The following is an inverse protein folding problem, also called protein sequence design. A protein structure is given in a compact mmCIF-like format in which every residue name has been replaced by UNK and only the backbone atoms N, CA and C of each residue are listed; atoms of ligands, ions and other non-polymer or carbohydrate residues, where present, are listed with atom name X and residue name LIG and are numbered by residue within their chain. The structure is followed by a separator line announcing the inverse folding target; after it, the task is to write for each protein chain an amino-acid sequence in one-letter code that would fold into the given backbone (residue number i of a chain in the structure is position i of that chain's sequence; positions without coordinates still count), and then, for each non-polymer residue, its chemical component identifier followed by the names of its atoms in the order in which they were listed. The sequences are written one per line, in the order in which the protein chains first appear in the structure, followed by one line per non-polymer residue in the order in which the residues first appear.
data_IF_630539261058
#
_entry.id   IF_630539261058
#
_cell.length_a   1.000
_cell.length_b   1.000
_cell.length_c   1.000
_cell.angle_alpha   90.00
_cell.angle_beta   90.00
_cell.angle_gamma   90.00
#
_symmetry.space_group_name_H-M   'P 1'
#
loop_
_entity.id
_entity.type
_entity.pdbx_description
1 polymer ?
#
# COMPACT_ATOMS: atom_id res chain seq x y z
N UNK A 1 4.99 14.63 6.98
CA UNK A 1 4.93 13.36 6.88
C UNK A 1 6.07 12.51 6.58
N UNK A 2 6.49 11.78 6.81
CA UNK A 2 7.67 11.03 6.37
C UNK A 2 7.26 9.36 6.19
N UNK A 3 8.07 8.62 5.34
CA UNK A 3 7.81 6.96 5.01
C UNK A 3 7.84 6.53 6.48
N UNK A 4 7.18 5.59 6.21
CA UNK A 4 7.32 4.36 7.36
C UNK A 4 7.53 3.08 7.15
N UNK A 5 8.32 2.69 7.57
CA UNK A 5 8.79 0.84 7.66
C UNK A 5 7.81 0.48 8.13
N UNK A 6 7.24 -0.47 7.80
CA UNK A 6 6.31 -1.70 8.12
C UNK A 6 6.77 -3.06 7.93
N UNK A 7 5.99 -4.05 8.53
CA UNK A 7 5.97 -5.74 8.55
C UNK A 7 6.74 -5.66 7.16
N UNK A 8 5.44 -5.89 6.09
CA UNK A 8 5.35 -6.44 5.05
C UNK A 8 5.89 -5.93 3.38
N UNK A 9 6.88 -4.72 4.23
CA UNK A 9 7.89 -4.11 3.62
C UNK A 9 8.79 -4.94 2.94
N UNK A 10 8.64 -5.06 1.51
CA UNK A 10 10.04 -5.93 0.99
C UNK A 10 10.94 -5.47 -0.36
N UNK A 11 10.38 -4.26 -0.42
CA UNK A 11 11.34 -3.21 -1.31
C UNK A 11 11.39 -1.97 -0.86
N UNK A 12 12.45 -1.08 -0.90
CA UNK A 12 12.93 0.49 -0.97
C UNK A 12 12.95 1.26 -2.18
N UNK A 13 12.27 1.62 -2.43
CA UNK A 13 12.22 2.76 -3.69
C UNK A 13 13.04 3.67 -3.68
N UNK A 14 13.92 4.29 -4.53
CA UNK A 14 14.77 5.57 -3.86
C UNK A 14 15.91 5.46 -3.16
N UNK A 15 15.92 3.85 -2.80
CA UNK A 15 17.65 3.78 -2.09
C UNK A 15 18.77 3.97 -2.95
N UNK A 16 19.68 4.89 -2.47
CA UNK A 16 20.60 5.12 -1.91
C UNK A 16 21.19 6.25 -3.50
N UNK A 17 20.04 6.78 -3.73
CA UNK A 17 19.38 8.25 -4.64
C UNK A 17 19.83 9.37 -3.63
N UNK A 18 20.47 10.42 -3.91
CA UNK A 18 20.34 12.02 -3.04
C UNK A 18 19.65 12.70 -3.44
N UNK A 19 18.37 12.75 -4.45
CA UNK A 19 17.45 12.90 -4.95
C UNK A 19 16.48 12.98 -4.09
N UNK A 20 16.50 11.50 -3.51
CA UNK A 20 15.03 10.74 -3.10
C UNK A 20 15.24 10.29 -1.59
N UNK A 21 14.22 10.63 -1.01
CA UNK A 21 14.10 9.82 0.76
C UNK A 21 13.74 8.46 0.34
N UNK A 22 14.69 7.68 0.82
CA UNK A 22 13.97 5.83 0.71
C UNK A 22 12.73 5.69 1.28
N UNK A 23 11.97 5.29 0.69
CA UNK A 23 10.78 4.89 0.55
C UNK A 23 10.32 3.27 0.47
N UNK A 24 10.31 2.50 2.12
CA UNK A 24 10.11 1.60 2.12
C UNK A 24 8.70 1.12 1.82
N UNK A 25 8.37 0.02 0.80
CA UNK A 25 7.06 -0.31 -0.02
C UNK A 25 6.57 -1.77 0.20
N UNK A 26 5.76 -2.52 0.40
CA UNK A 26 5.95 -3.82 -0.20
C UNK A 26 4.97 -3.94 -1.57
N UNK A 27 6.02 -4.49 -2.59
CA UNK A 27 5.48 -4.78 -4.02
C UNK A 27 4.45 -6.06 -4.00
N UNK A 28 3.10 -5.85 -4.79
CA UNK A 28 2.81 -7.16 -5.04
C UNK A 28 3.40 -7.67 -6.29
N UNK A 29 2.81 -9.26 -6.64
CA UNK A 29 2.96 -9.88 -7.66
C UNK A 29 2.72 -9.23 -8.96
N UNK A 30 1.59 -8.81 -8.93
CA UNK A 30 0.16 -7.94 -9.66
C UNK A 30 0.99 -6.61 -9.86
N UNK A 31 2.11 -6.11 -9.34
CA UNK A 31 3.17 -4.59 -9.43
C UNK A 31 1.99 -3.46 -8.37
N UNK A 32 1.12 -4.10 -7.62
CA UNK A 32 0.82 -3.17 -6.92
C UNK A 32 1.80 -2.64 -5.72
N UNK A 33 2.29 -1.37 -5.86
CA UNK A 33 3.49 -0.74 -4.50
C UNK A 33 2.49 -0.33 -3.00
N UNK A 34 2.44 -0.84 -2.44
CA UNK A 34 2.02 -0.17 -1.27
C UNK A 34 3.21 0.79 -0.19
N UNK A 35 3.08 1.72 0.23
CA UNK A 35 3.39 2.15 0.68
C UNK A 35 2.74 3.00 1.93
N UNK A 36 3.33 3.38 3.16
CA UNK A 36 2.32 3.98 4.32
C UNK A 36 3.52 5.56 5.04
N UNK A 37 2.41 6.73 5.07
CA UNK A 37 3.17 8.01 5.40
C UNK A 37 3.02 7.96 7.33
N UNK A 38 4.05 8.34 7.86
CA UNK A 38 3.85 8.89 9.72
C UNK A 38 3.21 9.96 8.97
N UNK A 39 2.31 10.57 9.57
CA UNK A 39 1.47 12.44 10.16
C UNK A 39 2.85 12.57 11.48
N UNK A 40 3.45 13.70 11.34
CA UNK A 40 3.41 14.25 12.49
C UNK A 40 2.09 14.65 13.51
N UNK A 41 2.57 15.16 15.01
CA UNK A 41 1.24 16.05 15.52
C UNK A 41 0.33 17.17 14.88
N UNK A 42 1.35 18.12 14.38
CA UNK A 42 1.21 19.44 13.57
C UNK A 42 0.10 18.97 12.27
N UNK A 43 0.66 17.97 11.30
CA UNK A 43 -0.21 17.77 11.04
C UNK A 43 -1.11 16.46 10.93
N UNK A 44 -1.50 16.16 11.40
CA UNK A 44 -2.25 15.50 11.92
C UNK A 44 -3.34 16.45 12.68
N UNK A 45 -3.16 17.19 13.16
CA UNK A 45 -4.17 18.50 13.69
C UNK A 45 -4.50 18.86 12.19
N UNK A 46 -3.63 19.33 11.34
CA UNK A 46 -4.14 20.17 10.23
C UNK A 46 -5.31 19.03 9.52
N UNK A 47 -4.93 18.16 9.57
CA UNK A 47 -5.78 17.12 8.48
C UNK A 47 -7.26 16.76 9.00
N UNK A 48 -6.97 16.46 10.45
CA UNK A 48 -8.50 17.03 11.57
C UNK A 48 -8.81 18.26 11.38
N UNK A 49 -8.67 18.95 11.23
CA UNK A 49 -8.98 20.66 10.94
C UNK A 49 -9.65 20.53 9.69
N UNK A 50 -9.27 20.54 8.43
CA UNK A 50 -9.53 20.38 6.77
C UNK A 50 -9.84 19.18 6.36
N UNK A 51 -9.75 18.34 6.89
CA UNK A 51 -9.87 16.53 5.85
C UNK A 51 -9.49 16.51 4.85
N UNK A 52 -8.43 17.29 4.76
CA UNK A 52 -7.55 17.37 3.22
C UNK A 52 -6.68 16.47 3.02
N UNK A 53 -6.20 15.85 1.93
CA UNK A 53 -4.42 15.11 2.00
C UNK A 53 -4.80 15.63 0.58
N UNK A 54 -3.43 16.17 0.21
CA UNK A 54 -3.12 16.85 -1.45
C UNK A 54 -2.25 15.71 -1.91
N UNK A 55 -1.71 15.66 -3.28
CA UNK A 55 -1.46 14.09 -3.56
C UNK A 55 -0.27 15.07 -5.02
N UNK A 56 0.71 15.24 -4.85
CA UNK A 56 1.64 14.87 -5.53
C UNK A 56 2.27 13.84 -6.75
N UNK A 57 2.43 13.59 -7.77
CA UNK A 57 3.44 12.51 -8.34
C UNK A 57 3.70 12.73 -9.33
N UNK A 58 4.91 12.47 -10.22
CA UNK A 58 6.01 12.32 -11.16
C UNK A 58 5.55 11.18 -11.81
N UNK A 59 4.86 11.61 -12.58
CA UNK A 59 4.22 10.46 -13.74
C UNK A 59 5.65 10.40 -14.82
N UNK A 60 6.51 11.64 -15.26
CA UNK A 60 7.50 11.45 -16.04
C UNK A 60 7.24 11.59 -17.44
N UNK A 61 5.57 12.21 -17.63
CA UNK A 61 4.83 12.46 -18.99
C UNK A 61 4.50 11.01 -18.93
N UNK A 62 4.25 10.44 -18.74
CA UNK A 62 3.55 8.82 -18.60
C UNK A 62 2.33 9.17 -18.38
N UNK A 63 0.99 7.98 -18.72
CA UNK A 63 0.17 8.10 -18.24
C UNK A 63 -0.09 7.83 -16.64
N UNK A 64 -0.60 8.49 -15.96
CA UNK A 64 -0.97 8.32 -14.39
C UNK A 64 -1.48 6.82 -13.83
N UNK A 65 -0.49 6.22 -13.10
CA UNK A 65 -1.08 4.57 -12.51
C UNK A 65 -2.35 5.45 -12.18
N UNK A 66 -2.77 4.15 -11.67
CA UNK A 66 -4.39 3.82 -10.71
C UNK A 66 -3.78 4.13 -9.18
N UNK A 67 -4.23 4.99 -8.40
CA UNK A 67 -3.96 5.45 -7.05
C UNK A 67 -4.93 4.98 -6.27
N UNK A 68 -4.78 4.38 -4.99
CA UNK A 68 -5.72 4.02 -3.77
C UNK A 68 -5.24 4.02 -2.81
N UNK A 69 -5.96 5.23 -2.34
CA UNK A 69 -5.52 5.91 -0.66
C UNK A 69 -6.57 5.57 0.26
N UNK A 70 -5.91 5.35 1.45
CA UNK A 70 -6.68 4.87 3.01
C UNK A 70 -6.08 5.08 3.82
N UNK A 71 -6.81 5.33 4.91
CA UNK A 71 -6.39 5.24 5.79
C UNK A 71 -6.26 3.98 6.38
N UNK A 72 -7.03 3.16 6.28
CA UNK A 72 -7.60 1.53 6.85
C UNK A 72 -6.02 0.89 5.98
N UNK A 73 -5.09 0.21 6.64
CA UNK A 73 -4.00 -0.90 6.33
C UNK A 73 -4.89 -1.91 5.28
N UNK A 74 -5.79 -2.68 6.27
CA UNK A 74 -6.76 -3.65 5.98
C UNK A 74 -7.06 -3.58 4.50
N UNK A 75 -7.56 -2.57 4.21
CA UNK A 75 -8.44 -2.19 2.38
C UNK A 75 -6.91 -2.66 1.44
N UNK A 76 -5.68 -2.65 1.77
CA UNK A 76 -5.00 -2.58 0.73
C UNK A 76 -4.22 -3.93 0.79
N UNK A 77 -4.31 -4.79 1.55
CA UNK A 77 -4.04 -6.00 2.25
C UNK A 77 -4.98 -7.33 1.48
N UNK A 78 -5.38 -6.89 0.37
CA UNK A 78 -6.35 -8.06 0.58
C UNK A 78 -5.84 -9.74 0.86
N UNK A 79 -5.94 -10.31 1.71
CA UNK A 79 -5.58 -11.44 1.88
C UNK A 79 -7.15 -12.31 1.23
N UNK A 80 -6.31 -13.38 0.02
CA UNK A 80 -7.30 -13.80 -0.41
C UNK A 80 -8.04 -14.99 0.37
N UNK A 81 -9.51 -14.84 0.43
CA UNK A 81 -10.27 -15.02 1.86
C UNK A 81 -9.85 -16.17 2.31
N UNK A 82 -10.55 -16.80 3.45
CA UNK A 82 -10.36 -17.86 3.76
C UNK A 82 -11.87 -18.95 3.22
N UNK A 83 -12.30 -18.25 2.40
CA UNK A 83 -13.42 -18.99 2.02
C UNK A 83 -13.47 -19.30 1.15
N UNK A 84 -12.37 -19.84 0.30
CA UNK A 84 -12.06 -21.20 -1.22
C UNK A 84 -11.68 -22.06 -0.06
N UNK A 85 -11.39 -22.54 1.22
CA UNK A 85 -11.34 -23.69 1.21
C UNK A 85 -12.35 -24.71 1.77
N UNK A 86 -13.38 -25.17 1.33
CA UNK A 86 -14.54 -26.03 1.08
C UNK A 86 -14.82 -26.84 0.29
N UNK A 87 -14.40 -26.33 -0.93
CA UNK A 87 -14.74 -27.19 -2.16
C UNK A 87 -14.20 -28.30 -2.76
N UNK A 88 -13.18 -28.63 -2.13
CA UNK A 88 -12.23 -30.22 -2.49
C UNK A 88 -12.09 -31.22 -1.72
N UNK A 89 -12.80 -31.45 -1.29
CA UNK A 89 -13.12 -32.83 -0.24
C UNK A 89 -14.52 -33.66 -0.64
N UNK A 90 -15.45 -33.21 -1.33
CA UNK A 90 -16.72 -33.91 -1.89
C UNK A 90 -16.77 -35.02 -3.09
N UNK A 91 -15.48 -34.96 -3.62
CA UNK A 91 -15.18 -35.75 -4.62
C UNK A 91 -14.83 -37.00 -5.34
N UNK A 92 -14.07 -37.21 -3.62
CA UNK A 92 -13.44 -38.96 -3.28
C UNK A 92 -14.32 -40.13 -3.19
N UNK A 93 -15.58 -39.74 -2.85
CA UNK A 93 -16.72 -40.76 -2.74
C UNK A 93 -17.69 -40.53 -3.49
N UNK A 94 -17.79 -41.21 -4.16
CA UNK A 94 -18.03 -41.91 -5.65
C UNK A 94 -16.97 -42.83 -6.54
N UNK A 95 -16.85 -43.98 -6.53
CA UNK A 95 -16.38 -44.99 -7.36
C UNK A 95 -15.73 -46.03 -6.65
#
# INVERSE_FOLDING_TARGET
MKPKKFQEANVVYGEGQPEYKPLPAHKTKEGQAIFCFELDEAERKKIAETGELWVSLLTFNQPLQPIFITINKSDLFIQPDATQQTDNESSSIIK
#
